data_IF_791088169795
#
_entry.id   IF_791088169795
#
_cell.length_a   1.000
_cell.length_b   1.000
_cell.length_c   1.000
_cell.angle_alpha   90.00
_cell.angle_beta   90.00
_cell.angle_gamma   90.00
#
_symmetry.space_group_name_H-M   'P 1'
#
loop_
_entity.id
_entity.type
_entity.pdbx_description
1 polymer ?
#
# COMPACT_ATOMS: atom_id res chain seq x y z
N UNK A 1 -15.62 -7.80 9.99
CA UNK A 1 -14.44 -7.95 8.98
C UNK A 1 -12.81 -7.72 9.75
N UNK A 2 -11.93 -8.43 9.00
CA UNK A 2 -10.47 -8.46 9.76
C UNK A 2 -9.54 -8.01 8.34
N UNK A 3 -8.28 -6.80 9.19
CA UNK A 3 -7.41 -6.48 7.64
C UNK A 3 -6.46 -6.94 8.55
N UNK A 4 -5.33 -6.79 7.73
CA UNK A 4 -3.67 -6.92 8.13
C UNK A 4 -2.65 -5.10 7.79
N UNK A 5 -1.86 -5.02 8.67
CA UNK A 5 -1.30 -4.14 8.23
C UNK A 5 -0.77 -4.07 7.32
N UNK A 6 -0.58 -3.39 6.36
CA UNK A 6 0.40 -3.64 4.94
C UNK A 6 -0.43 -4.11 3.53
N UNK A 7 -1.46 -4.73 4.29
CA UNK A 7 -2.82 -5.27 3.21
C UNK A 7 -3.36 -4.61 1.85
N UNK A 8 -2.60 -5.05 1.02
CA UNK A 8 -3.02 -4.20 0.09
C UNK A 8 -4.34 -4.43 -1.05
N UNK A 9 -5.77 -3.33 -0.61
CA UNK A 9 -6.66 -4.14 -1.01
C UNK A 9 -7.11 -2.85 -2.90
N UNK A 10 -7.72 -3.29 -3.55
CA UNK A 10 -8.36 -3.11 -4.66
C UNK A 10 -9.72 -2.42 -4.80
N UNK A 11 -10.26 -1.70 -4.90
CA UNK A 11 -11.62 -1.04 -4.78
C UNK A 11 -12.43 -1.27 -6.59
N UNK A 12 -13.47 -1.87 -6.13
CA UNK A 12 -14.43 -2.46 -6.82
C UNK A 12 -15.43 -1.83 -7.48
N UNK A 13 -14.93 0.05 -7.06
CA UNK A 13 -16.15 0.52 -7.05
C UNK A 13 -16.00 1.76 -7.03
N UNK A 14 -16.39 3.39 -7.46
CA UNK A 14 -15.72 4.25 -7.27
C UNK A 14 -16.46 4.61 -5.80
N UNK A 15 -15.81 5.33 -4.96
CA UNK A 15 -15.57 5.87 -3.79
C UNK A 15 -15.60 7.37 -3.75
N UNK A 16 -16.61 7.62 -2.62
CA UNK A 16 -16.59 9.25 -2.56
C UNK A 16 -16.21 9.61 -1.60
N UNK A 17 -15.59 10.32 -1.72
CA UNK A 17 -14.83 10.45 0.07
C UNK A 17 -14.69 12.35 0.24
N UNK A 18 -14.85 13.00 1.46
CA UNK A 18 -14.78 14.33 1.73
C UNK A 18 -13.37 14.61 1.96
N UNK A 19 -12.98 15.71 1.80
CA UNK A 19 -11.69 16.23 2.25
C UNK A 19 -12.31 16.86 3.20
N UNK A 20 -11.78 16.65 4.69
CA UNK A 20 -11.56 16.88 5.68
C UNK A 20 -11.33 18.46 6.21
N UNK A 21 -10.75 19.35 5.06
CA UNK A 21 -10.23 20.50 5.81
C UNK A 21 -10.97 21.33 4.36
N UNK A 22 -11.65 20.98 3.67
CA UNK A 22 -12.31 21.24 2.50
C UNK A 22 -13.56 21.73 2.67
N UNK A 23 -14.02 20.48 3.13
CA UNK A 23 -15.36 19.61 2.74
C UNK A 23 -15.73 19.37 1.29
N UNK A 24 -14.47 19.10 0.45
CA UNK A 24 -14.65 18.86 -1.33
C UNK A 24 -14.56 17.58 -1.26
N UNK A 25 -15.95 17.55 -2.00
CA UNK A 25 -15.58 15.79 -2.37
C UNK A 25 -15.44 15.00 -3.27
N UNK A 26 -14.38 14.01 -3.11
CA UNK A 26 -13.46 13.71 -4.25
C UNK A 26 -13.66 12.36 -4.50
N UNK A 27 -14.43 12.02 -5.98
CA UNK A 27 -14.29 10.58 -6.55
C UNK A 27 -13.68 9.87 -6.63
N UNK A 28 -12.82 8.68 -5.57
CA UNK A 28 -11.62 7.81 -6.21
C UNK A 28 -12.60 6.63 -6.73
N UNK A 29 -11.77 6.51 -8.46
CA UNK A 29 -12.35 5.50 -9.37
C UNK A 29 -11.98 4.27 -8.81
N UNK A 30 -12.78 3.19 -9.03
CA UNK A 30 -12.13 1.68 -9.07
C UNK A 30 -11.27 1.19 -9.52
N UNK A 31 -10.84 0.33 -9.04
CA UNK A 31 -9.19 0.07 -9.23
C UNK A 31 -7.94 0.89 -8.68
N UNK A 32 -8.19 1.72 -7.77
CA UNK A 32 -7.68 2.52 -6.80
C UNK A 32 -6.69 1.39 -5.78
N UNK A 33 -5.60 1.61 -5.76
CA UNK A 33 -4.91 0.89 -4.56
C UNK A 33 -5.14 1.57 -3.11
N UNK A 34 -5.54 0.54 -2.38
CA UNK A 34 -5.71 1.48 -0.86
C UNK A 34 -4.61 0.34 -0.18
N UNK A 35 -3.84 0.63 0.99
CA UNK A 35 -2.90 0.07 1.88
C UNK A 35 -3.51 0.22 2.91
N UNK A 36 -3.53 -1.08 4.03
CA UNK A 36 -3.78 -0.35 5.60
C UNK A 36 -2.25 -0.12 6.15
N UNK A 37 -2.39 1.18 6.68
CA UNK A 37 -1.45 1.92 7.48
C UNK A 37 -1.16 1.03 9.06
N UNK A 38 -0.36 1.19 9.99
CA UNK A 38 -0.01 0.75 10.78
C UNK A 38 -0.76 1.60 12.05
N UNK A 39 -1.21 2.85 11.60
CA UNK A 39 -2.22 3.50 12.02
C UNK A 39 -3.55 3.29 12.01
N UNK A 40 -4.28 2.15 11.71
CA UNK A 40 -4.76 1.44 11.33
C UNK A 40 -6.17 1.82 10.61
N UNK A 41 -5.85 3.01 9.50
CA UNK A 41 -6.53 3.53 8.73
C UNK A 41 -6.32 3.07 7.25
N UNK A 42 -7.32 3.10 6.04
CA UNK A 42 -6.93 2.88 5.08
C UNK A 42 -6.32 4.10 4.12
N UNK A 43 -5.61 3.91 3.58
CA UNK A 43 -4.44 4.80 3.04
C UNK A 43 -4.85 4.62 1.25
N UNK A 44 -5.26 6.19 0.42
CA UNK A 44 -5.49 5.49 -0.79
C UNK A 44 -3.97 5.83 -1.66
N UNK A 45 -3.50 5.04 -1.88
CA UNK A 45 -2.17 5.11 -3.24
C UNK A 45 -2.11 6.30 -4.04
N UNK A 46 -3.45 6.41 -4.70
CA UNK A 46 -3.13 7.41 -5.55
C UNK A 46 -3.39 8.68 -5.39
N UNK A 47 -4.66 8.62 -4.44
CA UNK A 47 -4.84 10.63 -3.81
C UNK A 47 -3.93 10.94 -2.60
N UNK A 48 -3.44 9.97 -1.66
CA UNK A 48 -3.01 10.05 -0.68
C UNK A 48 -4.13 10.36 0.53
N UNK A 49 -5.49 10.08 0.25
CA UNK A 49 -6.58 10.25 1.36
C UNK A 49 -6.64 9.33 1.99
N UNK A 50 -7.37 9.36 3.47
CA UNK A 50 -7.15 8.63 4.48
C UNK A 50 -8.42 8.35 4.68
N UNK A 51 -9.21 7.20 5.17
CA UNK A 51 -10.28 6.69 5.20
C UNK A 51 -10.20 5.92 6.53
N UNK A 52 -11.21 6.28 7.89
CA UNK A 52 -11.14 5.08 8.74
C UNK A 52 -11.97 4.01 8.17
N UNK A 53 -11.36 2.94 8.91
CA UNK A 53 -12.02 1.31 8.75
C UNK A 53 -13.19 0.78 9.10
N UNK A 54 -14.17 1.87 9.97
CA UNK A 54 -15.33 1.82 10.98
C UNK A 54 -14.59 0.79 12.00
N UNK A 55 -15.50 -0.11 12.09
CA UNK A 55 -16.02 -1.66 12.65
C UNK A 55 -14.78 -2.11 12.63
N UNK A 56 -14.12 -2.83 11.85
CA UNK A 56 -13.08 -3.48 11.04
C UNK A 56 -11.89 -3.76 11.43
N UNK A 57 -11.39 -4.22 12.36
CA UNK A 57 -10.09 -4.97 13.17
C UNK A 57 -9.05 -4.80 12.17
N UNK A 58 -8.12 -4.49 12.72
CA UNK A 58 -6.58 -4.74 12.07
C UNK A 58 -5.90 -5.38 13.02
N UNK A 59 -5.19 -6.14 12.36
CA UNK A 59 -4.47 -7.19 13.30
C UNK A 59 -3.39 -8.02 12.54
N UNK A 60 -2.31 -8.00 12.93
CA UNK A 60 -0.80 -9.03 12.34
C UNK A 60 -0.59 -8.22 10.93
N UNK A 61 0.59 -8.37 10.19
CA UNK A 61 1.30 -7.85 9.08
C UNK A 61 0.97 -8.59 7.80
N UNK A 62 0.76 -7.95 6.54
CA UNK A 62 0.99 -8.43 5.40
C UNK A 62 2.53 -8.45 5.14
N UNK A 63 3.45 -9.22 4.62
CA UNK A 63 4.60 -8.57 4.47
C UNK A 63 4.81 -8.71 2.64
N UNK A 64 3.86 -9.39 2.05
CA UNK A 64 3.98 -9.48 1.04
C UNK A 64 3.26 -7.57 0.60
N UNK A 65 2.47 -7.48 1.12
CA UNK A 65 1.71 -5.79 0.41
C UNK A 65 2.55 -4.84 1.16
N UNK A 66 3.51 -4.88 2.17
CA UNK A 66 4.59 -4.25 2.85
C UNK A 66 5.64 -3.96 1.72
N UNK A 67 6.00 -4.72 1.34
CA UNK A 67 6.76 -5.57 0.54
C UNK A 67 6.52 -4.81 -1.08
N UNK A 68 5.32 -4.54 -1.60
CA UNK A 68 4.90 -4.01 -3.00
C UNK A 68 4.97 -2.56 -2.30
N UNK A 69 4.49 -2.21 -1.22
CA UNK A 69 4.41 -0.58 -0.67
C UNK A 69 5.54 -0.23 -1.19
N UNK A 70 6.50 -0.60 -0.43
CA UNK A 70 8.24 -0.40 -0.08
C UNK A 70 8.59 0.00 -1.44
N UNK A 71 8.51 -1.05 -2.69
CA UNK A 71 8.92 -0.69 -3.83
C UNK A 71 8.45 0.28 -4.55
N UNK A 72 6.93 0.28 -4.54
CA UNK A 72 6.11 1.70 -4.99
C UNK A 72 7.10 2.79 -4.89
N UNK A 73 7.44 3.26 -3.05
CA UNK A 73 7.82 4.49 -2.95
C UNK A 73 9.40 4.28 -3.57
N UNK A 74 10.09 3.36 -2.79
CA UNK A 74 11.47 3.29 -4.03
C UNK A 74 11.51 3.86 -5.24
N UNK A 75 10.32 3.59 -6.23
CA UNK A 75 10.83 3.79 -7.49
C UNK A 75 10.04 5.09 -7.65
N UNK A 76 9.05 5.65 -6.72
CA UNK A 76 8.78 7.09 -6.95
C UNK A 76 10.19 8.22 -6.64
N UNK A 77 11.06 7.51 -6.21
CA UNK A 77 12.44 8.27 -5.49
C UNK A 77 13.81 8.14 -6.20
N UNK A 78 13.47 6.72 -6.53
CA UNK A 78 14.98 6.27 -7.01
C UNK A 78 14.82 5.81 -8.85
N UNK A 79 15.95 5.66 -9.55
CA UNK A 79 15.56 4.50 -10.55
C UNK A 79 15.69 3.42 -10.33
N UNK A 80 14.68 2.58 -9.68
CA UNK A 80 15.01 1.34 -9.86
C UNK A 80 14.69 0.48 -10.58
N UNK A 81 14.23 0.94 -11.88
CA UNK A 81 14.26 -0.25 -13.26
C UNK A 81 15.24 -0.15 -13.35
N UNK A 82 15.95 0.62 -13.57
CA UNK A 82 17.16 0.96 -14.36
C UNK A 82 18.72 0.05 -13.78
N UNK A 83 18.30 0.96 -12.14
CA UNK A 83 19.32 -0.22 -11.07
C UNK A 83 19.43 -1.79 -11.46
N UNK A 84 17.44 -2.26 -11.27
CA UNK A 84 17.30 -3.69 -11.75
C UNK A 84 17.93 -4.26 -12.60
N UNK A 85 17.97 -3.60 -13.81
CA UNK A 85 18.53 -4.26 -15.36
C UNK A 85 19.79 -4.05 -14.91
N UNK A 86 20.34 -2.78 -14.43
CA UNK A 86 22.29 -2.87 -14.32
C UNK A 86 22.89 -3.85 -13.88
N UNK A 87 22.10 -4.78 -12.79
CA UNK A 87 22.45 -5.55 -11.84
C UNK A 87 21.85 -6.89 -12.17
N UNK A 88 21.06 -7.05 -13.37
CA UNK A 88 20.27 -8.29 -13.81
C UNK A 88 19.42 -9.08 -12.86
N UNK A 89 18.75 -8.42 -12.44
CA UNK A 89 18.03 -8.74 -11.47
C UNK A 89 16.58 -8.53 -11.67
N UNK A 90 15.37 -9.38 -11.61
CA UNK A 90 14.02 -9.03 -12.04
C UNK A 90 13.31 -8.12 -10.48
N UNK A 91 12.40 -7.56 -11.18
CA UNK A 91 11.32 -6.91 -10.06
C UNK A 91 11.24 -7.74 -9.02
N UNK A 92 10.24 -9.31 -9.47
CA UNK A 92 9.87 -10.59 -8.14
C UNK A 92 10.92 -10.53 -7.41
N UNK A 93 12.52 -10.64 -7.83
CA UNK A 93 13.74 -11.07 -6.92
C UNK A 93 13.71 -10.08 -5.85
N UNK A 94 13.67 -8.97 -6.18
CA UNK A 94 13.70 -7.63 -5.24
C UNK A 94 12.60 -7.59 -4.38
N UNK A 95 11.14 -8.18 -4.78
CA UNK A 95 10.03 -8.08 -3.92
C UNK A 95 10.29 -9.26 -3.20
N UNK A 96 11.07 -10.41 -3.49
CA UNK A 96 10.93 -11.77 -2.59
C UNK A 96 11.85 -11.44 -1.35
N UNK A 97 13.19 -10.72 -1.66
CA UNK A 97 13.84 -10.13 -0.77
C UNK A 97 13.46 -9.19 -0.03
N UNK A 98 12.44 -8.04 0.10
CA UNK A 98 12.21 -7.33 0.71
C UNK A 98 11.09 -8.34 1.75
N UNK A 99 10.30 -9.02 1.49
CA UNK A 99 9.19 -9.71 2.00
C UNK A 99 10.03 -10.85 3.17
N UNK A 100 10.86 -11.50 2.61
CA UNK A 100 12.27 -12.26 3.17
C UNK A 100 12.22 -11.35 4.43
N UNK A 101 12.99 -10.35 4.05
CA UNK A 101 13.53 -9.47 5.43
C UNK A 101 12.38 -8.78 6.61
N UNK A 102 11.19 -8.55 5.73
CA UNK A 102 10.01 -8.24 6.84
C UNK A 102 9.44 -9.68 7.71
N UNK A 103 9.54 -10.75 6.83
CA UNK A 103 9.29 -12.10 7.85
C UNK A 103 10.33 -12.60 8.79
N UNK A 104 11.80 -12.17 8.48
CA UNK A 104 12.89 -12.18 9.31
C UNK A 104 12.71 -11.71 10.29
N UNK A 105 12.20 -10.55 10.45
CA UNK A 105 12.12 -9.72 11.39
C UNK A 105 11.04 -9.99 12.70
N UNK A 106 10.37 -10.57 12.26
CA UNK A 106 9.08 -11.08 12.81
C UNK A 106 8.13 -10.41 12.90
N UNK A 107 7.82 -9.58 11.93
CA UNK A 107 6.81 -8.55 12.08
C UNK A 107 5.40 -9.38 12.44
#
# INVERSE_FOLDING_TARGET
MKYKIGQILISNQDVEVEKALSGEKVVIPKGNKIIIGADKLAHHLRTGMIQPLGTAEVEGYDSEGLAEYLLLVLKAHFPIDEMLEDYEISERMLLDEIEYAFDDIGF
#
